data_IF_125337359794
#
_entry.id   IF_125337359794
#
_cell.length_a   1.000
_cell.length_b   1.000
_cell.length_c   1.000
_cell.angle_alpha   90.00
_cell.angle_beta   90.00
_cell.angle_gamma   90.00
#
_symmetry.space_group_name_H-M   'P 1'
#
loop_
_entity.id
_entity.type
_entity.pdbx_description
1 polymer ?
#
# COMPACT_ATOMS: atom_id res chain seq x y z
N UNK A 1 -24.80 8.95 2.02
CA UNK A 1 -24.16 7.91 2.38
C UNK A 1 -22.70 8.23 1.48
N UNK A 2 -21.83 7.61 2.21
CA UNK A 2 -20.29 7.62 1.60
C UNK A 2 -19.65 6.57 0.28
N UNK A 3 -19.30 7.59 -0.34
CA UNK A 3 -18.46 6.57 -1.05
C UNK A 3 -17.25 5.44 -0.60
N UNK A 4 -17.27 4.56 -1.56
CA UNK A 4 -16.57 2.85 -0.88
C UNK A 4 -15.10 3.38 -1.24
N UNK A 5 -14.10 2.98 -0.28
CA UNK A 5 -12.85 3.05 -0.44
C UNK A 5 -12.53 2.02 -1.49
N UNK A 6 -11.37 2.77 -2.28
CA UNK A 6 -11.18 1.73 -3.49
C UNK A 6 -9.82 1.21 -3.26
N UNK A 7 -9.64 0.20 -3.15
CA UNK A 7 -7.71 -0.46 -3.07
C UNK A 7 -7.44 -1.51 -4.00
N UNK A 8 -6.74 -1.34 -4.74
CA UNK A 8 -5.77 -1.54 -5.88
C UNK A 8 -4.68 -3.00 -5.20
N UNK A 9 -5.50 -4.20 -5.87
CA UNK A 9 -4.87 -5.28 -4.79
C UNK A 9 -3.93 -6.21 -5.91
N UNK A 10 -2.70 -6.65 -5.39
CA UNK A 10 -2.06 -7.06 -7.03
C UNK A 10 -1.22 -8.34 -6.53
N UNK A 11 -1.54 -9.59 -7.31
CA UNK A 11 -0.67 -10.69 -7.03
C UNK A 11 -0.89 -11.33 -8.22
N UNK A 12 0.55 -11.91 -8.57
CA UNK A 12 0.39 -12.68 -9.64
C UNK A 12 -0.52 -14.02 -9.93
N UNK A 13 -0.71 -14.87 -8.46
CA UNK A 13 -1.72 -15.67 -8.44
C UNK A 13 -2.72 -15.73 -8.24
N UNK A 14 -3.64 -15.83 -9.54
CA UNK A 14 -4.99 -15.38 -9.37
C UNK A 14 -6.11 -15.93 -8.17
N UNK A 15 -5.96 -16.77 -8.00
CA UNK A 15 -6.36 -17.59 -6.77
C UNK A 15 -6.82 -17.01 -5.49
N UNK A 16 -5.07 -16.26 -5.14
CA UNK A 16 -4.94 -15.65 -3.83
C UNK A 16 -5.53 -14.57 -4.13
N UNK A 17 -5.51 -14.12 -5.26
CA UNK A 17 -6.16 -12.41 -5.34
C UNK A 17 -7.64 -12.48 -5.56
N UNK A 18 -8.24 -13.45 -6.14
CA UNK A 18 -9.87 -13.68 -5.73
C UNK A 18 -10.18 -13.70 -4.35
N UNK A 19 -9.57 -14.32 -3.68
CA UNK A 19 -9.74 -14.97 -2.15
C UNK A 19 -9.85 -13.55 -1.52
N UNK A 20 -8.90 -12.92 -1.56
CA UNK A 20 -8.18 -11.27 -1.22
C UNK A 20 -9.68 -10.14 -1.42
N UNK A 21 -9.72 -10.23 -2.83
CA UNK A 21 -10.73 -9.54 -3.33
C UNK A 21 -11.93 -9.92 -2.57
N UNK A 22 -12.32 -11.11 -2.72
CA UNK A 22 -14.13 -11.54 -1.96
C UNK A 22 -14.00 -10.98 -0.14
N UNK A 23 -12.76 -11.07 0.64
CA UNK A 23 -12.50 -10.72 1.41
C UNK A 23 -12.43 -9.11 2.22
N UNK A 24 -12.13 -8.43 1.20
CA UNK A 24 -12.30 -7.04 1.30
C UNK A 24 -13.07 -6.39 0.46
N UNK A 25 -13.98 -7.14 -0.54
CA UNK A 25 -15.30 -6.32 -0.80
C UNK A 25 -16.67 -6.52 0.44
N UNK A 26 -16.54 -7.99 1.11
CA UNK A 26 -17.49 -8.67 1.72
C UNK A 26 -17.49 -7.50 3.15
N UNK A 27 -15.73 -6.00 2.92
CA UNK A 27 -16.20 -5.39 3.99
C UNK A 27 -16.61 -4.29 4.15
N UNK A 28 -16.80 -3.57 2.22
CA UNK A 28 -17.10 -2.74 2.48
C UNK A 28 -16.25 -1.86 0.88
N UNK A 29 -15.40 -2.70 0.88
CA UNK A 29 -14.00 -2.28 -0.03
C UNK A 29 -14.47 -2.22 -1.93
N UNK A 30 -14.21 -1.35 -2.62
CA UNK A 30 -14.18 -1.90 -3.93
C UNK A 30 -12.71 -2.03 -4.28
N UNK A 31 -12.49 -3.36 -5.45
CA UNK A 31 -10.90 -3.62 -5.64
C UNK A 31 -10.73 -3.49 -6.82
N UNK A 32 -10.01 -3.33 -7.04
CA UNK A 32 -9.33 -3.34 -8.58
C UNK A 32 -8.18 -4.56 -8.28
N UNK A 33 -8.34 -5.57 -8.97
CA UNK A 33 -7.79 -6.89 -8.99
C UNK A 33 -6.94 -6.64 -10.20
N UNK A 34 -5.75 -6.67 -10.23
CA UNK A 34 -4.27 -7.13 -10.64
C UNK A 34 -3.33 -7.98 -10.71
N UNK A 35 -3.13 -8.90 -11.73
CA UNK A 35 -1.78 -9.81 -11.62
C UNK A 35 -0.94 -9.23 -12.33
N UNK A 36 -0.74 -8.07 -13.17
CA UNK A 36 0.55 -7.40 -13.50
C UNK A 36 0.60 -5.97 -12.77
N UNK A 37 1.89 -6.50 -12.30
CA UNK A 37 1.97 -4.73 -11.63
C UNK A 37 2.29 -3.56 -12.53
N UNK A 38 2.65 -4.12 -13.64
CA UNK A 38 2.89 -2.77 -14.83
C UNK A 38 1.25 -2.25 -15.14
N UNK A 39 0.45 -3.11 -15.10
CA UNK A 39 -0.66 -2.62 -15.43
C UNK A 39 -1.40 -1.82 -14.73
N UNK A 40 -1.06 -2.54 -13.11
CA UNK A 40 -2.10 -2.05 -12.08
C UNK A 40 -0.99 -0.64 -12.06
N UNK A 41 0.05 -0.54 -11.89
CA UNK A 41 0.67 1.38 -11.79
C UNK A 41 0.00 1.74 -13.14
N UNK A 42 -0.48 1.23 -13.81
CA UNK A 42 -1.17 2.43 -14.95
C UNK A 42 -2.30 2.36 -14.52
N UNK A 43 -3.03 1.52 -14.11
CA UNK A 43 -4.11 2.12 -13.21
C UNK A 43 -4.67 3.30 -12.13
N UNK A 44 -3.42 2.86 -11.51
CA UNK A 44 -2.61 3.83 -10.45
C UNK A 44 -2.54 4.90 -10.90
N UNK A 45 -2.56 5.59 -11.86
CA UNK A 45 -2.39 6.85 -12.63
C UNK A 45 -3.47 7.70 -13.28
N UNK A 46 -4.43 6.75 -13.08
CA UNK A 46 -5.87 7.51 -13.26
C UNK A 46 -6.75 7.63 -12.56
N UNK A 47 -6.22 7.65 -10.95
CA UNK A 47 -6.07 7.79 -9.94
C UNK A 47 -7.20 7.36 -9.01
N UNK A 48 -7.83 7.64 -8.23
CA UNK A 48 -9.34 6.87 -7.31
C UNK A 48 -8.84 5.82 -6.59
N UNK A 49 -7.59 6.03 -6.20
CA UNK A 49 -7.56 4.79 -5.35
C UNK A 49 -6.55 4.89 -3.77
N UNK A 50 -7.32 4.65 -2.77
CA UNK A 50 -7.53 5.30 -1.39
C UNK A 50 -6.34 4.34 -1.16
N UNK A 51 -5.93 2.82 -1.54
CA UNK A 51 -4.82 1.96 -0.68
C UNK A 51 -4.29 1.11 -1.66
N UNK A 52 -2.97 1.02 -1.60
CA UNK A 52 -2.59 -0.21 -2.52
C UNK A 52 -2.01 -1.44 -1.47
N UNK A 53 -2.15 -2.84 -2.08
CA UNK A 53 -1.84 -4.01 -1.57
C UNK A 53 -1.14 -4.99 -2.36
N UNK A 54 -0.29 -5.00 -2.12
CA UNK A 54 0.26 -5.42 -2.98
C UNK A 54 1.55 -6.99 -2.54
N UNK A 55 1.42 -8.01 -3.92
CA UNK A 55 2.48 -9.13 -3.07
C UNK A 55 3.94 -8.73 -3.89
N UNK A 56 5.19 -8.91 -2.82
CA UNK A 56 6.29 -8.91 -3.27
C UNK A 56 6.93 -9.48 -4.89
N UNK A 57 7.09 -11.00 -4.26
CA UNK A 57 7.63 -11.26 -5.41
C UNK A 57 5.89 -11.75 -6.75
N UNK A 58 6.71 -11.03 -7.53
CA UNK A 58 5.90 -10.91 -9.36
C UNK A 58 6.71 -11.20 -10.71
N UNK A 59 6.62 -11.63 -11.72
CA UNK A 59 6.98 -11.36 -12.72
C UNK A 59 7.41 -10.15 -13.15
N UNK A 60 8.24 -9.48 -13.77
CA UNK A 60 8.30 -8.48 -14.54
C UNK A 60 8.90 -6.99 -13.12
N UNK A 61 8.33 -6.25 -12.89
CA UNK A 61 8.14 -5.51 -11.88
C UNK A 61 7.90 -6.30 -10.53
N UNK A 62 8.84 -5.88 -9.71
CA UNK A 62 7.88 -6.45 -7.81
C UNK A 62 7.25 -5.71 -7.21
N UNK A 63 6.68 -6.22 -6.27
CA UNK A 63 5.52 -5.59 -5.31
C UNK A 63 6.39 -4.51 -4.71
N UNK A 64 7.46 -4.21 -4.43
CA UNK A 64 8.54 -2.88 -3.75
C UNK A 64 8.65 -2.11 -4.99
N UNK A 65 8.72 -2.27 -6.27
CA UNK A 65 9.30 -1.17 -7.34
C UNK A 65 7.63 -0.89 -7.41
N UNK A 66 6.50 -1.72 -7.85
CA UNK A 66 5.49 -1.08 -7.73
C UNK A 66 5.21 -0.18 -6.71
N UNK A 67 5.41 -0.42 -5.67
CA UNK A 67 5.14 0.72 -4.61
C UNK A 67 5.75 1.99 -4.64
N UNK A 68 6.63 1.88 -5.42
CA UNK A 68 8.01 2.83 -5.87
C UNK A 68 7.37 4.04 -6.31
N UNK A 69 6.70 3.05 -7.47
CA UNK A 69 5.99 4.07 -8.70
C UNK A 69 4.83 4.87 -8.03
N UNK A 70 3.73 4.20 -7.24
CA UNK A 70 2.64 4.57 -6.92
C UNK A 70 3.41 5.82 -5.61
N UNK A 71 4.34 5.76 -4.44
CA UNK A 71 4.78 6.91 -3.91
C UNK A 71 5.28 7.73 -4.73
N UNK A 72 5.78 7.50 -6.10
CA UNK A 72 6.49 8.70 -6.92
C UNK A 72 4.68 9.58 -7.51
N UNK A 73 3.99 8.62 -7.50
CA UNK A 73 2.86 10.07 -7.97
C UNK A 73 2.28 10.52 -6.80
N UNK A 74 1.95 9.69 -5.79
CA UNK A 74 1.00 9.67 -4.82
C UNK A 74 1.65 9.79 -3.55
N UNK A 75 2.95 10.30 -2.64
CA UNK A 75 3.43 9.87 -1.49
C UNK A 75 2.34 9.63 -0.08
N UNK A 76 1.01 10.39 -0.63
CA UNK A 76 0.53 10.25 0.87
C UNK A 76 -0.73 8.80 0.42
N UNK A 77 -0.58 8.05 -0.77
CA UNK A 77 -1.38 6.58 -0.44
C UNK A 77 -0.72 5.63 0.03
N UNK A 78 -1.13 5.13 1.52
CA UNK A 78 -0.68 3.97 2.00
C UNK A 78 -0.37 2.82 1.06
N UNK A 79 0.52 1.94 1.46
CA UNK A 79 0.79 1.11 0.83
C UNK A 79 1.61 0.05 1.52
N UNK A 80 0.82 -1.60 1.43
CA UNK A 80 0.99 -2.79 2.03
C UNK A 80 1.40 -4.20 1.20
N UNK A 81 2.31 -4.05 1.76
CA UNK A 81 3.70 -4.86 1.13
C UNK A 81 3.61 -6.46 1.47
N UNK A 82 2.95 -7.46 0.89
CA UNK A 82 2.79 -8.84 1.42
C UNK A 82 4.00 -9.91 0.72
N UNK A 83 4.61 -10.66 1.19
CA UNK A 83 5.98 -11.67 0.88
C UNK A 83 5.72 -12.84 1.85
N UNK A 84 6.07 -13.74 0.94
CA UNK A 84 6.56 -14.84 1.80
C UNK A 84 7.87 -15.52 2.45
N UNK A 85 8.75 -14.35 2.07
CA UNK A 85 9.97 -14.59 2.46
C UNK A 85 10.22 -13.42 3.60
N UNK A 86 10.33 -13.16 4.44
CA UNK A 86 10.52 -12.44 6.17
C UNK A 86 11.85 -11.68 5.88
N UNK A 87 12.81 -12.44 5.24
CA UNK A 87 13.75 -11.21 4.94
C UNK A 87 13.82 -10.36 4.58
N UNK A 88 13.33 -10.55 3.12
CA UNK A 88 13.19 -9.57 2.23
C UNK A 88 12.65 -8.35 2.33
N UNK A 89 11.75 -8.12 3.73
CA UNK A 89 11.41 -6.75 3.67
C UNK A 89 12.67 -5.87 4.18
N UNK A 90 13.52 -5.99 4.88
CA UNK A 90 14.32 -5.71 5.68
C UNK A 90 14.94 -4.48 4.68
N UNK A 91 15.08 -4.90 3.62
CA UNK A 91 15.44 -4.11 2.36
C UNK A 91 14.98 -2.74 2.08
N UNK A 92 15.27 -2.05 1.83
CA UNK A 92 14.58 -0.35 1.12
C UNK A 92 13.41 -0.82 0.17
N UNK A 93 12.80 -0.45 0.89
CA UNK A 93 11.17 -0.29 0.19
C UNK A 93 9.99 0.75 0.73
N UNK A 94 9.14 1.29 0.12
CA UNK A 94 8.32 2.32 0.52
C UNK A 94 7.05 1.88 0.60
N UNK A 95 7.38 0.55 0.92
CA UNK A 95 5.93 0.15 1.57
C UNK A 95 5.62 0.79 2.99
N UNK A 96 4.37 1.35 3.94
CA UNK A 96 3.93 1.44 4.77
C UNK A 96 3.53 0.66 5.90
N UNK A 97 3.79 -0.55 5.60
CA UNK A 97 3.57 -1.78 6.13
C UNK A 97 3.98 -2.91 5.84
N UNK A 98 4.50 -3.77 6.01
CA UNK A 98 5.13 -5.15 5.41
C UNK A 98 4.32 -6.48 6.35
N UNK A 99 3.49 -7.34 5.74
CA UNK A 99 3.07 -8.58 6.34
C UNK A 99 3.69 -9.65 5.76
N UNK A 100 4.36 -10.66 6.54
CA UNK A 100 4.32 -11.91 6.29
C UNK A 100 3.95 -12.75 5.95
N UNK A 101 3.68 -13.38 4.53
CA UNK A 101 2.19 -14.14 4.33
C UNK A 101 2.59 -15.65 5.18
N UNK A 102 1.02 -15.97 5.94
CA UNK A 102 1.24 -16.96 6.95
C UNK A 102 1.41 -16.66 8.09
N UNK A 103 1.92 -15.51 8.07
CA UNK A 103 1.80 -15.09 9.44
C UNK A 103 1.25 -13.86 9.68
N UNK A 104 0.06 -13.75 9.90
CA UNK A 104 -0.85 -13.23 10.08
C UNK A 104 -2.13 -13.97 9.66
N UNK A 105 -3.54 -13.30 10.82
CA UNK A 105 -4.97 -13.73 9.95
C UNK A 105 -5.58 -12.76 9.11
N UNK A 106 -5.90 -13.09 8.42
CA UNK A 106 -7.07 -12.32 7.94
C UNK A 106 -7.39 -10.93 8.31
N UNK A 107 -7.72 -11.01 9.70
CA UNK A 107 -8.20 -10.01 10.69
C UNK A 107 -7.44 -9.12 10.39
N UNK A 108 -6.13 -9.35 10.94
CA UNK A 108 -4.52 -8.75 11.29
C UNK A 108 -4.77 -7.80 10.01
N UNK A 109 -5.09 -8.25 8.54
CA UNK A 109 -5.11 -7.38 7.45
C UNK A 109 -5.83 -6.30 7.42
N UNK A 110 -7.36 -7.02 7.72
CA UNK A 110 -8.01 -5.84 7.58
C UNK A 110 -8.04 -4.69 8.56
N UNK A 111 -7.55 -4.97 9.89
CA UNK A 111 -7.61 -3.93 10.75
C UNK A 111 -6.31 -2.76 10.20
N UNK A 112 -5.15 -3.50 9.73
CA UNK A 112 -3.98 -2.50 9.36
C UNK A 112 -4.88 -2.23 7.64
N UNK A 113 -5.82 -2.46 6.93
CA UNK A 113 -5.96 -1.57 6.00
C UNK A 113 -6.83 -0.56 6.90
N UNK A 114 -7.93 -0.87 7.73
CA UNK A 114 -8.94 0.42 8.38
C UNK A 114 -8.19 1.64 8.88
N UNK A 115 -7.29 0.53 9.63
CA UNK A 115 -6.09 2.07 10.46
C UNK A 115 -5.36 2.97 9.31
N UNK A 116 -5.30 2.25 8.21
CA UNK A 116 -4.45 3.41 7.69
C UNK A 116 -5.20 4.02 6.59
N UNK A 117 -6.61 3.76 6.61
CA UNK A 117 -7.26 4.83 5.84
C UNK A 117 -7.43 5.75 6.28
N UNK A 118 -8.10 5.23 7.86
CA UNK A 118 -8.33 6.69 8.76
C UNK A 118 -7.66 7.73 8.96
N UNK A 119 -6.30 7.36 9.03
CA UNK A 119 -5.15 8.16 9.07
C UNK A 119 -4.82 8.70 8.24
N UNK A 120 -4.88 8.62 6.52
CA UNK A 120 -5.01 9.46 5.87
C UNK A 120 -5.80 10.24 5.58
N UNK A 121 -7.18 9.77 6.32
CA UNK A 121 -8.52 11.04 5.92
C UNK A 121 -8.25 11.90 6.95
N UNK A 122 -7.71 11.35 8.29
CA UNK A 122 -7.57 12.79 9.28
C UNK A 122 -6.78 13.69 9.04
N UNK A 123 -5.47 13.65 8.81
CA UNK A 123 -4.60 14.81 8.24
C UNK A 123 -4.59 15.52 7.32
N UNK A 124 -5.70 14.77 6.23
CA UNK A 124 -5.41 15.90 5.15
C UNK A 124 -6.23 17.30 5.04
N UNK A 125 -6.61 17.47 6.32
CA UNK A 125 -7.40 18.75 6.68
C UNK A 125 -6.15 19.19 7.10
N UNK A 126 -5.74 20.10 7.15
CA UNK A 126 -5.23 20.31 7.82
C UNK A 126 -3.94 20.95 8.30
N UNK A 127 -4.00 20.81 7.78
CA UNK A 127 -3.44 20.69 7.82
C UNK A 127 -2.07 20.49 7.48
N UNK A 128 -2.21 20.70 7.02
CA UNK A 128 -1.65 20.61 6.59
C UNK A 128 -0.77 21.07 6.57
N UNK A 129 -0.56 22.32 6.68
CA UNK A 129 -0.34 22.26 7.07
C UNK A 129 0.80 22.45 7.27
N UNK A 130 0.86 22.64 7.80
CA UNK A 130 1.53 22.69 8.40
C UNK A 130 2.50 22.33 8.47
N UNK A 131 2.53 22.43 8.52
CA UNK A 131 3.45 21.81 8.22
C UNK A 131 4.64 21.81 8.19
N UNK A 132 4.31 21.50 8.53
CA UNK A 132 5.29 21.38 8.07
C UNK A 132 6.18 21.61 8.60
N UNK A 133 6.39 21.77 8.34
CA UNK A 133 7.16 21.38 8.59
C UNK A 133 7.95 21.22 8.70
N UNK A 134 8.39 20.96 8.82
CA UNK A 134 8.86 20.40 9.01
C UNK A 134 9.58 20.10 9.09
N UNK A 135 9.11 20.11 9.18
CA UNK A 135 9.43 19.28 9.67
C UNK A 135 10.73 19.02 9.25
N UNK A 136 10.33 18.78 8.70
CA UNK A 136 10.63 18.12 8.60
C UNK A 136 11.11 17.69 9.05
N UNK A 137 11.55 17.94 8.55
CA UNK A 137 12.19 17.44 8.51
C UNK A 137 12.73 16.64 8.90
N UNK A 138 12.65 16.58 8.72
CA UNK A 138 13.11 16.10 8.30
C UNK A 138 13.98 15.05 8.46
N UNK A 139 13.60 15.38 8.26
CA UNK A 139 13.95 14.84 8.30
C UNK A 139 14.40 14.22 7.95
N UNK A 140 14.38 14.33 7.71
CA UNK A 140 14.63 13.64 7.87
C UNK A 140 15.57 13.40 7.67
N UNK A 141 15.21 13.41 7.88
CA UNK A 141 15.65 12.01 7.78
C UNK A 141 16.52 11.57 7.94
N UNK A 142 16.16 11.56 7.47
CA UNK A 142 16.28 10.63 7.79
C UNK A 142 16.43 9.79 7.62
N UNK A 143 16.86 9.89 7.13
CA UNK A 143 17.01 9.30 7.35
C UNK A 143 17.77 8.87 6.71
N UNK A 144 17.32 9.09 6.71
CA UNK A 144 18.37 8.94 6.19
C UNK A 144 19.49 8.35 5.82
N UNK A 145 19.12 8.41 6.27
CA UNK A 145 19.81 8.20 5.94
C UNK A 145 20.46 7.54 6.03
N UNK A 146 20.44 7.27 5.92
CA UNK A 146 20.50 6.68 6.02
C UNK A 146 21.42 6.05 5.60
N UNK A 147 21.22 5.84 6.05
CA UNK A 147 21.95 5.21 5.66
C UNK A 147 22.64 4.96 5.55
N UNK A 148 22.98 4.95 5.83
CA UNK A 148 23.62 5.09 5.51
C UNK A 148 24.02 4.53 6.01
#
# INVERSE_FOLDING_TARGET
MKPKRTILCVDDNEQSLSIRKVMLETRGYRVLAYTDARQALKRFEQGGVDLVLTDLIMPGIDGSELIGGVKAISPGTPAILLSGKAKIYERDNCADVFLAKGMYAPADLLERIRLLLVRRRGPKRGQSRAQPPSMQPQAPHPRQVISA
#
